data_IF_077595503407
#
_entry.id   IF_077595503407
#
_cell.length_a   1.000
_cell.length_b   1.000
_cell.length_c   1.000
_cell.angle_alpha   90.00
_cell.angle_beta   90.00
_cell.angle_gamma   90.00
#
_symmetry.space_group_name_H-M   'P 1'
#
loop_
_entity.id
_entity.type
_entity.pdbx_description
1 polymer ?
#
# COMPACT_ATOMS: atom_id res chain seq x y z
N UNK A 1 -30.08 -17.94 26.28
CA UNK A 1 -29.51 -16.69 26.88
C UNK A 1 -30.70 -15.69 26.27
N UNK A 2 -30.70 -14.57 27.60
CA UNK A 2 -31.66 -13.24 27.22
C UNK A 2 -31.12 -12.83 25.93
N UNK A 3 -32.24 -12.09 25.14
CA UNK A 3 -31.41 -11.16 24.06
C UNK A 3 -31.10 -10.09 24.20
N UNK A 4 -31.27 -9.25 25.20
CA UNK A 4 -30.02 -8.58 25.92
C UNK A 4 -28.71 -8.68 26.41
N UNK A 5 -28.65 -9.95 26.73
CA UNK A 5 -27.33 -10.52 27.24
C UNK A 5 -26.61 -11.02 25.77
N UNK A 6 -27.27 -11.38 24.46
CA UNK A 6 -26.53 -11.47 23.50
C UNK A 6 -26.19 -10.19 22.89
N UNK A 7 -26.77 -9.13 22.92
CA UNK A 7 -26.59 -7.74 22.66
C UNK A 7 -25.42 -7.20 23.02
N UNK A 8 -25.08 -7.49 24.33
CA UNK A 8 -24.08 -6.53 25.09
C UNK A 8 -22.66 -7.88 24.96
N UNK A 9 -22.79 -9.03 24.92
CA UNK A 9 -21.41 -9.85 24.47
C UNK A 9 -21.02 -9.71 23.08
N UNK A 10 -22.24 -9.04 21.78
CA UNK A 10 -22.03 -9.11 20.94
C UNK A 10 -21.31 -7.05 20.84
N UNK A 11 -21.41 -6.28 21.67
CA UNK A 11 -21.02 -4.81 21.73
C UNK A 11 -19.65 -5.22 21.83
N UNK A 12 -19.13 -6.29 23.20
CA UNK A 12 -18.17 -6.35 23.69
C UNK A 12 -17.00 -6.94 22.64
N UNK A 13 -17.72 -7.55 21.79
CA UNK A 13 -16.80 -8.53 20.77
C UNK A 13 -16.71 -7.51 19.51
N UNK A 14 -17.75 -6.37 19.37
CA UNK A 14 -17.05 -5.83 18.45
C UNK A 14 -16.50 -4.54 18.60
N UNK A 15 -16.14 -4.51 20.03
CA UNK A 15 -14.82 -3.55 20.61
C UNK A 15 -13.53 -4.10 20.69
N UNK A 16 -13.48 -5.50 21.60
CA UNK A 16 -12.84 -6.26 21.18
C UNK A 16 -11.74 -6.73 19.84
N UNK A 17 -12.92 -6.87 18.76
CA UNK A 17 -12.10 -6.79 17.18
C UNK A 17 -11.31 -5.74 16.51
N UNK A 18 -11.25 -4.11 17.48
CA UNK A 18 -10.69 -3.61 17.31
C UNK A 18 -8.93 -3.54 17.51
N UNK A 19 -9.19 -4.42 18.29
CA UNK A 19 -7.64 -4.81 18.54
C UNK A 19 -7.26 -5.91 17.77
N UNK A 20 -8.43 -6.67 17.65
CA UNK A 20 -8.24 -8.47 16.91
C UNK A 20 -9.06 -8.26 16.07
N UNK A 21 -8.24 -8.15 14.59
CA UNK A 21 -8.57 -7.95 13.40
C UNK A 21 -9.26 -9.83 12.93
N UNK A 22 -8.91 -10.35 13.73
CA UNK A 22 -9.58 -12.17 13.28
C UNK A 22 -10.64 -12.38 13.59
N UNK A 23 -11.73 -11.02 14.75
CA UNK A 23 -12.53 -11.43 15.61
C UNK A 23 -13.29 -10.67 14.96
N UNK A 24 -13.34 -9.95 13.27
CA UNK A 24 -14.52 -9.48 12.71
C UNK A 24 -15.12 -10.59 11.74
N UNK A 25 -14.97 -11.82 11.81
CA UNK A 25 -15.93 -13.00 11.06
C UNK A 25 -16.90 -12.94 11.98
N UNK A 26 -16.20 -13.48 13.34
CA UNK A 26 -16.94 -13.47 14.55
C UNK A 26 -18.47 -12.34 14.69
N UNK A 27 -17.76 -11.38 14.65
CA UNK A 27 -18.71 -10.08 14.58
C UNK A 27 -19.96 -10.35 13.70
N UNK A 28 -19.29 -10.52 12.78
CA UNK A 28 -20.38 -10.31 11.93
C UNK A 28 -21.41 -11.78 12.02
N UNK A 29 -20.65 -12.95 11.94
CA UNK A 29 -22.06 -14.37 12.26
C UNK A 29 -22.57 -13.82 13.67
N UNK A 30 -22.25 -13.54 14.95
CA UNK A 30 -23.32 -13.01 15.64
C UNK A 30 -24.13 -11.61 15.43
N UNK A 31 -23.31 -10.92 14.66
CA UNK A 31 -24.64 -10.13 14.48
C UNK A 31 -25.54 -10.63 13.62
N UNK A 32 -25.77 -11.46 12.74
CA UNK A 32 -26.43 -11.89 12.16
C UNK A 32 -27.45 -12.82 12.61
N UNK A 33 -27.06 -13.25 14.06
CA UNK A 33 -27.71 -14.28 14.62
C UNK A 33 -28.58 -13.44 15.45
N UNK A 34 -27.58 -12.02 16.06
CA UNK A 34 -29.22 -10.88 17.33
C UNK A 34 -29.90 -10.60 16.33
N UNK A 35 -29.37 -9.91 15.24
CA UNK A 35 -30.72 -9.64 14.32
C UNK A 35 -32.06 -10.66 13.38
N UNK A 36 -31.08 -12.24 13.48
CA UNK A 36 -32.30 -12.70 12.89
C UNK A 36 -31.93 -13.10 11.45
N UNK A 37 -31.17 -12.38 10.78
CA UNK A 37 -30.85 -12.72 9.53
C UNK A 37 -30.07 -13.75 8.89
N UNK A 38 -30.24 -14.02 8.09
CA UNK A 38 -29.51 -15.14 7.11
C UNK A 38 -27.84 -14.66 7.15
N UNK A 39 -27.32 -13.43 6.90
CA UNK A 39 -26.01 -13.65 6.78
C UNK A 39 -26.19 -11.99 7.34
N UNK A 40 -25.03 -11.48 7.38
CA UNK A 40 -24.40 -9.72 7.47
C UNK A 40 -22.88 -10.26 6.91
N UNK A 41 -22.82 -9.08 5.77
CA UNK A 41 -21.59 -8.96 4.89
C UNK A 41 -21.06 -7.19 5.03
N UNK A 42 -19.60 -7.28 5.31
CA UNK A 42 -19.11 -6.07 5.37
C UNK A 42 -18.32 -5.41 4.07
N UNK A 43 -18.51 -4.28 3.54
CA UNK A 43 -17.72 -4.03 2.42
C UNK A 43 -17.11 -2.67 2.44
N UNK A 44 -15.97 -2.66 1.98
CA UNK A 44 -14.77 -1.62 1.73
C UNK A 44 -14.54 -1.38 0.22
N UNK A 45 -14.96 -0.23 0.03
CA UNK A 45 -14.38 0.28 -1.84
C UNK A 45 -12.82 1.18 -1.34
N UNK A 46 -11.77 1.38 -1.36
CA UNK A 46 -10.91 2.21 -2.14
C UNK A 46 -10.68 2.81 -3.55
N UNK A 47 -11.50 4.05 -3.88
CA UNK A 47 -11.21 4.40 -5.45
C UNK A 47 -10.30 4.57 -5.86
N UNK A 48 -8.91 4.82 -5.28
CA UNK A 48 -7.76 5.30 -5.48
C UNK A 48 -7.11 4.28 -6.09
N UNK A 49 -7.27 2.76 -5.37
CA UNK A 49 -6.69 1.92 -5.10
C UNK A 49 -7.06 0.80 -5.77
N UNK A 50 -8.63 0.95 -6.97
CA UNK A 50 -9.54 0.14 -7.12
C UNK A 50 -9.34 -0.91 -6.34
N UNK A 51 -9.50 -0.72 -5.01
CA UNK A 51 -9.52 -2.34 -4.06
C UNK A 51 -11.57 -1.93 -3.59
N UNK A 52 -11.79 -3.51 -3.24
CA UNK A 52 -12.94 -3.63 -3.09
C UNK A 52 -12.89 -5.10 -2.26
N UNK A 53 -13.24 -4.93 -0.91
CA UNK A 53 -12.88 -6.07 -0.08
C UNK A 53 -14.39 -6.28 0.62
N UNK A 54 -14.65 -7.25 0.40
CA UNK A 54 -16.15 -7.87 1.26
C UNK A 54 -15.38 -9.29 2.61
N UNK A 55 -15.68 -9.10 3.55
CA UNK A 55 -15.97 -10.06 4.85
C UNK A 55 -17.62 -10.15 4.56
N UNK A 56 -17.72 -11.69 4.18
CA UNK A 56 -19.41 -12.06 4.44
C UNK A 56 -18.86 -13.95 4.98
N UNK A 57 -18.63 -13.95 6.19
CA UNK A 57 -18.48 -15.61 6.82
C UNK A 57 -19.40 -16.25 6.45
N UNK A 58 -20.63 -16.60 6.29
CA UNK A 58 -21.34 -17.45 5.46
C UNK A 58 -21.90 -17.75 4.16
N UNK A 59 -20.82 -16.84 3.42
CA UNK A 59 -21.10 -17.13 2.18
C UNK A 59 -19.77 -17.45 1.43
N UNK A 60 -19.99 -18.73 0.71
CA UNK A 60 -19.05 -19.18 0.64
C UNK A 60 -17.28 -18.40 -0.61
N UNK A 61 -16.53 -19.09 -0.55
CA UNK A 61 -15.68 -18.17 -1.21
C UNK A 61 -15.42 -17.78 -2.47
N UNK A 62 -16.05 -18.85 -3.19
CA UNK A 62 -16.09 -18.85 -4.74
C UNK A 62 -17.34 -18.20 -5.15
N UNK A 63 -17.98 -17.76 -4.61
CA UNK A 63 -19.23 -16.60 -5.38
C UNK A 63 -18.67 -15.64 -4.53
N UNK A 64 -17.75 -15.44 -3.64
CA UNK A 64 -17.23 -13.84 -2.97
C UNK A 64 -15.99 -13.68 -4.32
N UNK A 65 -15.12 -14.38 -4.55
CA UNK A 65 -14.54 -14.42 -5.93
C UNK A 65 -14.90 -14.32 -7.40
N UNK A 66 -15.83 -14.55 -7.20
CA UNK A 66 -17.31 -14.62 -8.78
C UNK A 66 -17.49 -13.07 -8.84
N UNK A 67 -18.10 -12.51 -7.65
CA UNK A 67 -18.67 -11.39 -7.50
C UNK A 67 -17.67 -10.11 -7.48
N UNK A 68 -16.45 -10.17 -6.97
CA UNK A 68 -15.35 -9.42 -7.04
C UNK A 68 -14.69 -9.22 -8.69
N UNK A 69 -14.55 -10.53 -9.43
CA UNK A 69 -14.66 -10.38 -10.70
C UNK A 69 -14.83 -10.02 -11.61
N UNK A 70 -16.66 -10.32 -11.75
CA UNK A 70 -18.04 -10.33 -12.65
C UNK A 70 -18.91 -9.14 -12.08
N UNK A 71 -19.42 -9.90 -10.66
CA UNK A 71 -20.96 -9.16 -10.89
C UNK A 71 -20.99 -7.76 -10.34
N UNK A 72 -20.14 -7.52 -9.60
CA UNK A 72 -19.73 -6.27 -8.81
C UNK A 72 -20.36 -5.25 -9.94
N UNK A 73 -19.77 -5.38 -10.85
CA UNK A 73 -19.75 -4.13 -12.37
C UNK A 73 -21.23 -4.34 -12.44
N UNK A 74 -22.27 -4.83 -12.35
CA UNK A 74 -23.45 -5.79 -13.21
C UNK A 74 -24.60 -5.27 -12.43
N UNK A 75 -24.54 -5.52 -10.89
CA UNK A 75 -24.98 -5.10 -9.84
C UNK A 75 -25.62 -3.33 -9.72
N UNK A 76 -26.84 -3.58 -9.59
CA UNK A 76 -27.76 -1.85 -9.94
C UNK A 76 -27.24 -1.69 -8.50
N UNK A 77 -27.26 -2.21 -7.40
CA UNK A 77 -27.34 -1.63 -5.97
C UNK A 77 -26.05 -1.16 -5.76
N UNK A 78 -25.03 -1.51 -6.22
CA UNK A 78 -23.67 -0.82 -5.53
C UNK A 78 -23.21 0.63 -5.85
N UNK A 79 -23.74 1.52 -7.07
CA UNK A 79 -23.61 2.85 -7.25
C UNK A 79 -24.60 3.31 -6.20
N UNK A 80 -26.11 2.99 -6.11
CA UNK A 80 -27.06 3.37 -5.20
C UNK A 80 -26.41 3.45 -3.93
N UNK A 81 -25.47 2.42 -3.50
CA UNK A 81 -25.92 2.34 -2.41
C UNK A 81 -24.56 3.11 -1.66
N UNK A 82 -23.49 3.58 -2.82
CA UNK A 82 -22.13 4.72 -2.28
C UNK A 82 -23.15 6.42 -2.37
N UNK A 83 -24.10 6.10 -2.82
CA UNK A 83 -24.46 8.18 -2.61
C UNK A 83 -25.42 7.93 -1.59
N UNK A 84 -25.86 7.15 -0.80
CA UNK A 84 -26.86 7.16 0.34
C UNK A 84 -25.86 7.92 1.54
N UNK A 85 -26.48 8.43 2.34
CA UNK A 85 -26.28 8.98 3.56
C UNK A 85 -25.33 8.32 4.55
N UNK A 86 -24.41 8.53 5.44
CA UNK A 86 -23.66 7.77 6.24
C UNK A 86 -24.89 7.65 7.32
N UNK A 87 -24.88 6.60 7.95
CA UNK A 87 -25.62 6.40 9.50
C UNK A 87 -27.14 6.26 9.03
N UNK A 88 -27.30 6.63 7.83
CA UNK A 88 -29.02 6.02 7.64
C UNK A 88 -29.11 4.80 6.96
N UNK A 89 -30.07 3.94 7.27
CA UNK A 89 -30.76 2.71 7.23
C UNK A 89 -31.13 2.89 5.78
N UNK A 90 -30.50 2.30 4.66
CA UNK A 90 -31.22 2.03 4.07
C UNK A 90 -31.62 0.36 3.37
N UNK A 91 -32.98 0.05 3.27
CA UNK A 91 -33.54 -0.93 2.67
C UNK A 91 -33.15 -1.47 1.49
N UNK A 92 -33.03 -2.66 0.28
CA UNK A 92 -32.89 -2.84 -1.02
C UNK A 92 -34.44 -2.04 -1.81
N UNK A 93 -35.25 -2.02 -1.27
CA UNK A 93 -36.53 -1.74 -1.95
C UNK A 93 -36.73 -0.13 -2.30
N UNK A 94 -35.63 0.72 -1.16
CA UNK A 94 -35.27 2.09 -1.45
C UNK A 94 -34.39 2.21 -2.43
N UNK A 95 -33.16 1.53 -2.86
CA UNK A 95 -32.32 1.31 -3.76
C UNK A 95 -32.64 0.96 -4.97
N UNK A 96 -33.48 -0.12 -5.24
CA UNK A 96 -34.06 -0.51 -6.29
C UNK A 96 -35.45 -1.50 -6.08
N UNK A 97 -36.51 -0.87 -6.94
CA UNK A 97 -37.87 -1.64 -6.85
C UNK A 97 -37.31 -3.21 -6.78
N UNK A 98 -37.77 -4.03 -5.72
CA UNK A 98 -37.84 -5.29 -6.02
C UNK A 98 -38.08 -6.07 -7.09
N UNK A 99 -39.24 -5.86 -8.25
CA UNK A 99 -39.53 -6.48 -9.38
C UNK A 99 -38.29 -6.17 -10.48
N UNK A 100 -37.59 -5.03 -10.21
CA UNK A 100 -36.77 -4.70 -11.26
C UNK A 100 -35.18 -5.42 -11.05
N UNK A 101 -34.93 -6.03 -9.25
CA UNK A 101 -33.59 -6.24 -8.80
C UNK A 101 -33.83 -7.63 -9.06
N UNK A 102 -35.53 -8.09 -8.96
CA UNK A 102 -35.15 -9.94 -9.05
C UNK A 102 -35.40 -10.49 -10.19
N UNK A 103 -35.75 -9.39 -11.26
CA UNK A 103 -35.44 -9.37 -13.19
C UNK A 103 -33.78 -9.53 -13.23
N UNK A 104 -33.04 -8.89 -12.51
CA UNK A 104 -31.55 -9.00 -13.46
C UNK A 104 -30.77 -10.49 -13.31
N UNK A 105 -29.79 -10.80 -13.51
CA UNK A 105 -29.04 -11.61 -13.63
C UNK A 105 -27.87 -11.60 -12.64
N UNK A 106 -27.74 -10.74 -11.76
CA UNK A 106 -27.00 -11.41 -10.67
C UNK A 106 -28.03 -11.47 -9.48
N UNK A 107 -29.31 -11.19 -9.15
CA UNK A 107 -29.60 -11.68 -8.91
C UNK A 107 -30.28 -12.88 -8.71
N UNK A 108 -30.33 -13.36 -10.04
CA UNK A 108 -31.00 -14.94 -10.01
C UNK A 108 -29.80 -15.95 -10.33
N UNK A 109 -28.32 -15.28 -10.60
CA UNK A 109 -27.33 -16.49 -10.84
C UNK A 109 -26.10 -16.05 -9.52
N UNK A 110 -26.65 -15.06 -9.03
CA UNK A 110 -25.30 -14.62 -7.72
C UNK A 110 -26.08 -14.78 -6.24
N UNK A 111 -26.86 -13.49 -6.33
CA UNK A 111 -27.35 -13.19 -5.05
C UNK A 111 -28.64 -14.40 -4.94
N UNK A 112 -29.51 -14.38 -4.90
CA UNK A 112 -30.07 -15.84 -4.68
C UNK A 112 -29.39 -17.29 -4.11
N UNK A 113 -28.87 -17.46 -5.20
CA UNK A 113 -27.99 -18.82 -4.98
C UNK A 113 -27.20 -18.68 -3.94
N UNK A 114 -26.50 -17.38 -3.58
CA UNK A 114 -25.61 -17.22 -1.99
C UNK A 114 -26.58 -17.06 -1.23
N UNK A 115 -27.88 -17.92 -1.08
CA UNK A 115 -28.19 -17.94 0.42
C UNK A 115 -29.08 -16.31 0.55
N UNK A 116 -29.08 -15.31 -0.29
CA UNK A 116 -29.74 -14.21 0.32
C UNK A 116 -30.72 -13.89 -0.62
N UNK A 117 -32.20 -13.25 0.04
CA UNK A 117 -33.18 -13.03 -0.08
C UNK A 117 -34.07 -11.17 -0.84
N UNK A 118 -34.82 -11.09 -1.27
CA UNK A 118 -35.22 -9.72 -1.09
C UNK A 118 -34.88 -8.72 -0.26
N UNK A 119 -35.65 -9.47 0.55
CA UNK A 119 -35.25 -8.73 2.38
C UNK A 119 -34.35 -8.61 2.95
N UNK A 120 -33.93 -7.26 2.44
CA UNK A 120 -32.50 -6.94 2.66
C UNK A 120 -32.05 -5.61 3.24
N UNK A 121 -31.08 -5.12 4.34
CA UNK A 121 -31.03 -4.05 4.60
C UNK A 121 -29.85 -3.25 5.11
N UNK A 122 -29.18 -2.24 4.80
CA UNK A 122 -27.53 -1.86 4.99
C UNK A 122 -27.71 -0.26 5.39
N UNK A 123 -26.20 -0.48 5.73
CA UNK A 123 -25.79 1.40 5.94
C UNK A 123 -24.59 1.30 5.89
N UNK A 124 -23.91 3.15 5.40
CA UNK A 124 -22.82 3.01 5.13
C UNK A 124 -22.11 3.90 6.34
N UNK A 125 -21.41 3.08 7.03
CA UNK A 125 -20.49 3.25 7.49
C UNK A 125 -19.25 4.08 7.93
N UNK A 126 -19.01 4.68 6.71
CA UNK A 126 -17.85 5.71 6.45
C UNK A 126 -17.91 5.62 4.84
N UNK A 127 -18.40 7.42 4.32
CA UNK A 127 -18.13 7.59 3.33
C UNK A 127 -16.83 8.64 3.43
N UNK A 128 -15.88 8.71 3.06
CA UNK A 128 -15.07 9.98 2.61
C UNK A 128 -14.17 10.01 1.52
N UNK A 129 -13.59 10.92 0.73
CA UNK A 129 -13.53 11.43 -0.65
C UNK A 129 -12.88 10.33 -1.75
N UNK A 130 -12.26 8.98 -1.16
CA UNK A 130 -12.10 8.08 -2.18
C UNK A 130 -12.03 6.65 -1.38
N UNK A 131 -12.95 6.42 0.03
CA UNK A 131 -13.00 5.31 1.04
C UNK A 131 -14.20 5.39 1.27
N UNK A 132 -15.07 4.30 1.40
CA UNK A 132 -16.19 3.69 1.74
C UNK A 132 -16.25 2.60 2.05
N UNK A 133 -16.94 2.29 3.38
CA UNK A 133 -17.55 1.54 4.28
C UNK A 133 -18.42 0.86 4.51
N UNK A 134 -19.23 -0.06 4.07
CA UNK A 134 -21.20 -0.39 4.48
C UNK A 134 -20.83 -1.62 5.43
N UNK A 135 -21.78 -1.79 6.02
CA UNK A 135 -22.26 -2.68 6.47
C UNK A 135 -23.85 -3.43 5.76
N UNK A 136 -24.26 -4.57 5.90
CA UNK A 136 -25.31 -4.78 5.12
C UNK A 136 -25.87 -6.32 5.87
N UNK A 137 -27.43 -6.94 6.03
CA UNK A 137 -27.66 -7.86 6.23
C UNK A 137 -28.59 -8.42 5.10
N UNK A 138 -28.94 -9.53 5.09
CA UNK A 138 -30.16 -10.08 4.69
C UNK A 138 -30.65 -11.37 5.30
N UNK A 139 -31.86 -11.73 4.85
CA UNK A 139 -32.71 -12.94 4.92
C UNK A 139 -32.63 -13.41 3.82
N UNK A 140 -32.64 -14.88 4.24
CA UNK A 140 -32.87 -16.06 3.32
C UNK A 140 -33.59 -15.82 2.24
N UNK A 141 -33.98 -16.48 0.92
CA UNK A 141 -34.92 -16.69 0.18
C UNK A 141 -36.03 -17.51 0.79
N UNK A 142 -37.65 -16.58 0.60
CA UNK A 142 -38.95 -16.92 1.21
C UNK A 142 -38.64 -16.14 2.63
N UNK A 143 -37.87 -15.22 3.09
CA UNK A 143 -38.42 -14.51 3.72
C UNK A 143 -38.24 -12.67 3.39
N UNK A 144 -39.22 -12.88 2.76
CA UNK A 144 -38.90 -11.51 1.87
C UNK A 144 -39.49 -10.75 2.86
N UNK A 145 -39.59 -10.23 3.65
CA UNK A 145 -39.82 -9.07 4.65
C UNK A 145 -39.03 -8.66 5.90
N UNK A 146 -38.31 -7.47 6.27
CA UNK A 146 -38.32 -7.00 6.76
C UNK A 146 -38.62 -6.78 8.47
N UNK A 147 -38.18 -7.30 9.36
CA UNK A 147 -39.22 -6.93 10.26
C UNK A 147 -38.78 -6.06 10.90
N UNK A 148 -39.34 -5.10 11.98
CA UNK A 148 -39.65 -3.82 12.63
C UNK A 148 -37.98 -4.12 13.83
N UNK A 149 -38.22 -5.36 14.53
CA UNK A 149 -37.39 -5.79 15.40
C UNK A 149 -35.88 -5.67 14.74
N UNK A 150 -35.79 -6.33 13.81
CA UNK A 150 -34.21 -6.55 13.06
C UNK A 150 -33.59 -5.37 12.14
N UNK A 151 -34.79 -3.78 12.13
CA UNK A 151 -34.29 -2.99 11.99
C UNK A 151 -33.58 -2.08 13.21
N UNK A 152 -34.43 -2.75 14.51
CA UNK A 152 -34.54 -2.16 15.36
C UNK A 152 -33.08 -2.14 15.79
N UNK A 153 -32.97 -3.94 16.42
CA UNK A 153 -31.41 -4.12 16.34
C UNK A 153 -30.24 -4.24 15.40
N UNK A 154 -30.51 -3.58 14.24
CA UNK A 154 -29.15 -3.22 13.50
C UNK A 154 -29.10 -2.18 13.81
N UNK A 155 -30.17 -0.99 14.15
CA UNK A 155 -30.09 0.40 14.61
C UNK A 155 -29.05 0.21 15.97
N UNK A 156 -29.39 0.04 17.06
CA UNK A 156 -28.79 -0.29 18.45
C UNK A 156 -27.57 -0.75 18.08
N UNK A 157 -27.09 -1.93 17.31
CA UNK A 157 -25.36 -1.84 16.76
C UNK A 157 -24.95 -0.85 16.00
N UNK A 158 -25.75 -0.05 15.47
CA UNK A 158 -24.63 1.18 13.87
C UNK A 158 -23.54 1.85 14.77
N UNK A 159 -23.97 2.54 16.12
CA UNK A 159 -23.07 3.21 16.78
C UNK A 159 -21.89 2.64 17.03
N UNK A 160 -21.39 1.26 17.66
CA UNK A 160 -21.05 0.67 17.83
C UNK A 160 -20.18 0.10 16.92
N UNK A 161 -20.65 -0.28 16.14
CA UNK A 161 -20.01 -0.24 14.64
C UNK A 161 -19.07 0.58 14.35
N UNK A 162 -20.00 1.72 13.87
CA UNK A 162 -19.11 3.17 13.31
C UNK A 162 -17.73 3.48 14.23
N UNK A 163 -18.22 3.22 15.59
CA UNK A 163 -17.09 3.91 16.34
C UNK A 163 -15.81 3.04 16.45
N UNK A 164 -16.08 1.62 16.76
CA UNK A 164 -15.29 0.25 16.28
C UNK A 164 -14.54 0.59 14.48
N UNK A 165 -15.27 0.66 13.53
CA UNK A 165 -14.48 1.31 12.64
C UNK A 165 -13.33 1.97 12.43
N UNK A 166 -13.81 3.38 13.22
CA UNK A 166 -13.26 4.43 13.49
C UNK A 166 -11.65 4.36 14.22
N UNK A 167 -11.83 3.46 15.29
CA UNK A 167 -10.27 3.42 15.95
C UNK A 167 -9.91 2.37 15.22
N UNK A 168 -10.13 1.24 14.84
CA UNK A 168 -9.49 0.00 13.91
C UNK A 168 -8.62 0.71 12.61
N UNK A 169 -9.67 1.72 12.08
CA UNK A 169 -8.57 2.45 11.18
C UNK A 169 -7.64 3.24 11.43
N UNK A 170 -7.75 4.14 12.49
CA UNK A 170 -6.89 4.82 13.11
C UNK A 170 -5.55 4.49 14.10
N UNK A 171 -5.79 3.10 14.63
CA UNK A 171 -5.05 2.29 15.31
C UNK A 171 -3.81 1.84 13.98
N UNK A 172 -4.45 1.39 12.86
CA UNK A 172 -3.51 0.94 11.46
C UNK A 172 -3.38 2.21 11.27
N UNK A 173 -3.61 3.29 10.95
CA UNK A 173 -2.94 4.39 10.40
C UNK A 173 -1.42 4.69 11.32
N UNK A 174 -2.01 4.39 12.80
CA UNK A 174 -0.85 4.90 13.71
C UNK A 174 0.29 3.50 13.51
N UNK A 175 -0.22 2.31 13.26
CA UNK A 175 0.63 1.55 12.99
C UNK A 175 1.52 1.83 11.77
N UNK A 176 1.25 2.11 10.68
CA UNK A 176 1.70 2.25 9.17
C UNK A 176 2.43 3.69 9.67
N UNK A 177 2.34 4.66 10.37
CA UNK A 177 3.31 5.68 10.58
C UNK A 177 4.29 5.10 11.14
N UNK A 178 4.36 4.15 12.62
CA UNK A 178 5.51 4.15 13.27
C UNK A 178 6.50 3.25 12.84
N UNK A 179 6.07 2.23 11.79
CA UNK A 179 6.62 1.14 11.13
C UNK A 179 7.78 2.21 9.82
N UNK A 180 7.15 3.00 9.61
CA UNK A 180 7.58 4.11 8.42
C UNK A 180 8.57 4.99 9.37
N UNK A 181 8.46 5.41 10.69
CA UNK A 181 9.44 6.03 11.58
C UNK A 181 10.38 5.19 11.68
N UNK A 182 10.39 3.89 12.38
CA UNK A 182 11.25 3.04 12.76
C UNK A 182 12.07 2.52 11.66
N UNK A 183 11.91 2.48 9.97
CA UNK A 183 12.74 2.20 9.33
C UNK A 183 13.19 3.70 8.80
N UNK A 184 12.99 4.93 9.23
CA UNK A 184 13.46 5.85 9.10
C UNK A 184 13.06 6.45 7.09
N UNK A 185 12.40 5.92 6.61
CA UNK A 185 12.30 5.97 5.43
C UNK A 185 12.58 7.32 4.64
N UNK A 186 11.96 8.34 5.63
CA UNK A 186 12.81 9.79 4.89
C UNK A 186 13.85 10.26 5.67
N UNK A 187 14.51 9.59 5.87
CA UNK A 187 16.28 9.74 6.03
C UNK A 187 17.09 9.31 4.93
N UNK A 188 16.53 8.81 3.86
CA UNK A 188 17.21 7.75 3.29
C UNK A 188 16.76 9.09 1.80
N UNK A 189 18.06 9.14 1.40
CA UNK A 189 18.12 10.19 -0.02
C UNK A 189 17.40 9.13 -1.38
N UNK A 190 17.40 7.39 -1.76
CA UNK A 190 16.90 7.03 -2.16
C UNK A 190 15.63 7.18 -2.13
N UNK A 191 14.62 7.12 -3.35
CA UNK A 191 12.92 6.52 -3.24
C UNK A 191 13.09 5.16 -2.42
N UNK A 192 12.22 5.35 -1.16
CA UNK A 192 11.68 3.94 -0.63
C UNK A 192 10.57 4.09 -0.53
N UNK A 193 9.70 2.79 -1.08
CA UNK A 193 8.41 3.09 -1.03
C UNK A 193 7.75 1.66 -0.70
N UNK A 194 6.85 1.66 0.40
CA UNK A 194 6.15 0.45 1.06
C UNK A 194 5.08 -0.14 0.28
N UNK A 195 5.06 -1.61 -0.36
CA UNK A 195 4.32 -1.85 -1.26
C UNK A 195 3.25 -3.20 -0.79
N UNK A 196 2.05 -3.46 -0.87
CA UNK A 196 1.09 -4.55 -0.22
C UNK A 196 1.69 -5.84 -1.43
N UNK A 197 1.06 -7.36 -0.70
CA UNK A 197 0.94 -8.13 -1.83
C UNK A 197 0.44 -8.27 -2.89
N UNK A 198 -0.36 -6.97 -3.57
CA UNK A 198 -0.58 -6.63 -4.92
C UNK A 198 -0.44 -5.77 -5.38
N UNK A 199 1.28 -5.01 -5.18
CA UNK A 199 1.51 -4.39 -5.77
C UNK A 199 1.93 -3.04 -5.69
N UNK A 200 0.40 -2.57 -4.71
CA UNK A 200 0.34 -1.40 -4.55
C UNK A 200 0.98 -0.40 -3.47
N UNK A 201 1.71 0.91 -3.65
CA UNK A 201 1.85 1.53 -2.80
C UNK A 201 1.18 1.97 -1.51
N UNK A 202 1.62 1.82 -0.10
CA UNK A 202 1.18 1.55 0.65
C UNK A 202 1.68 3.47 1.18
N UNK A 203 3.10 3.30 1.28
CA UNK A 203 3.79 4.17 1.28
C UNK A 203 4.43 4.59 0.81
N UNK A 204 5.36 5.93 0.64
CA UNK A 204 6.07 6.67 -0.28
C UNK A 204 7.36 7.43 0.69
N UNK A 205 8.52 7.52 0.38
CA UNK A 205 9.42 8.95 1.21
C UNK A 205 9.22 9.85 0.18
N UNK A 206 9.86 11.17 0.48
CA UNK A 206 9.71 12.45 0.05
C UNK A 206 10.70 12.26 -1.09
N UNK A 207 11.89 11.34 -0.86
CA UNK A 207 12.83 11.31 -2.58
C UNK A 207 11.48 10.24 -3.70
N UNK A 208 11.23 9.34 -2.87
CA UNK A 208 10.38 8.19 -3.99
C UNK A 208 8.66 9.05 -5.05
N UNK A 209 8.55 10.16 -4.24
CA UNK A 209 7.52 10.99 -4.84
C UNK A 209 8.16 12.37 -5.35
N UNK A 210 9.18 12.58 -5.79
CA UNK A 210 9.73 13.41 -6.43
C UNK A 210 10.37 12.82 -7.62
N UNK A 211 10.42 11.79 -7.73
CA UNK A 211 10.96 10.35 -8.58
C UNK A 211 9.88 10.32 -9.41
N UNK A 212 8.74 10.07 -8.85
CA UNK A 212 7.65 9.47 -9.78
C UNK A 212 6.63 11.01 -10.43
N UNK A 213 7.26 12.54 -9.68
CA UNK A 213 6.60 13.38 -10.24
C UNK A 213 7.39 14.27 -11.74
N UNK A 214 8.65 13.31 -11.86
CA UNK A 214 9.68 13.88 -12.41
C UNK A 214 9.56 12.66 -13.97
N UNK A 215 8.69 12.16 -13.85
CA UNK A 215 8.61 11.15 -15.23
C UNK A 215 10.20 10.01 -15.34
N UNK A 216 10.67 9.77 -14.26
CA UNK A 216 11.99 9.09 -13.83
C UNK A 216 11.60 7.56 -14.81
N UNK A 217 10.73 6.94 -15.27
CA UNK A 217 10.55 6.09 -15.72
C UNK A 217 9.89 4.88 -14.60
N UNK A 218 9.27 5.29 -13.72
CA UNK A 218 8.59 4.85 -12.76
C UNK A 218 7.10 5.46 -12.80
N UNK A 219 5.89 4.55 -12.50
CA UNK A 219 4.56 4.93 -12.67
C UNK A 219 3.91 4.33 -11.44
N UNK A 220 3.11 5.36 -11.35
CA UNK A 220 1.62 4.52 -10.39
C UNK A 220 0.61 4.36 -11.57
N UNK A 221 0.25 3.31 -11.86
CA UNK A 221 -0.95 2.71 -12.56
C UNK A 221 -1.52 2.08 -11.34
N UNK A 222 -3.15 3.15 -11.46
CA UNK A 222 -3.95 3.11 -10.17
C UNK A 222 -3.88 2.41 -9.08
N UNK A 223 -2.87 3.07 -8.87
CA UNK A 223 -1.97 3.15 -6.99
C UNK A 223 -1.52 1.86 -6.89
N UNK A 224 -1.18 0.75 -8.27
CA UNK A 224 -0.06 0.12 -8.45
C UNK A 224 1.49 0.45 -8.75
N UNK A 225 2.85 0.19 -8.57
CA UNK A 225 4.19 0.40 -8.67
C UNK A 225 4.54 -0.46 -10.02
N UNK A 226 4.46 -0.12 -10.75
CA UNK A 226 5.18 -0.23 -12.41
C UNK A 226 5.79 0.40 -12.82
N UNK A 227 6.63 0.18 -14.09
CA UNK A 227 7.59 0.44 -14.47
C UNK A 227 8.06 0.65 -16.02
N UNK A 228 8.77 1.44 -16.89
CA UNK A 228 8.16 1.50 -18.11
C UNK A 228 8.73 0.17 -18.70
N UNK A 229 9.67 -0.77 -18.11
CA UNK A 229 10.29 -1.53 -18.69
C UNK A 229 10.34 -2.66 -17.54
N UNK A 230 9.74 -4.12 -17.40
CA UNK A 230 9.79 -4.85 -16.07
C UNK A 230 8.78 -4.95 -14.81
N UNK A 231 7.86 -4.30 -15.24
CA UNK A 231 6.30 -4.47 -14.45
C UNK A 231 6.15 -5.65 -14.26
N UNK A 232 6.05 -6.64 -14.48
CA UNK A 232 5.67 -8.17 -14.83
C UNK A 232 6.45 -8.45 -13.54
N UNK A 233 7.68 -8.35 -14.07
CA UNK A 233 9.06 -8.82 -13.52
C UNK A 233 8.72 -7.95 -11.73
N UNK A 234 8.18 -7.13 -11.50
CA UNK A 234 8.67 -6.21 -9.94
C UNK A 234 7.42 -6.87 -9.43
N UNK A 235 6.24 -6.69 -10.36
CA UNK A 235 5.45 -7.72 -9.46
C UNK A 235 5.65 -8.97 -9.11
N UNK A 236 6.03 -9.66 -9.37
CA UNK A 236 6.67 -11.18 -9.09
C UNK A 236 7.43 -11.38 -8.26
N UNK A 237 8.48 -10.02 -8.40
CA UNK A 237 9.43 -9.83 -6.92
C UNK A 237 8.49 -9.20 -5.59
N UNK A 238 7.46 -8.34 -5.73
CA UNK A 238 6.98 -8.11 -4.54
C UNK A 238 5.96 -9.45 -4.34
N UNK A 239 5.12 -9.82 -4.69
CA UNK A 239 4.57 -11.10 -4.19
C UNK A 239 5.23 -12.24 -3.65
N UNK A 240 6.71 -12.29 -4.18
CA UNK A 240 7.39 -13.30 -3.31
C UNK A 240 7.71 -12.93 -2.04
N UNK A 241 7.60 -11.85 -1.63
CA UNK A 241 8.28 -10.86 -0.59
C UNK A 241 6.98 -11.79 0.69
N UNK A 242 5.29 -11.86 0.04
CA UNK A 242 4.56 -11.68 1.05
C UNK A 242 3.99 -13.55 1.19
N UNK A 243 5.22 -14.13 0.17
CA UNK A 243 4.93 -15.76 0.82
C UNK A 243 6.07 -15.96 1.91
N UNK A 244 5.61 -16.68 3.36
CA UNK A 244 6.29 -16.35 4.43
C UNK A 244 6.35 -18.19 3.83
N UNK A 245 6.62 -19.33 3.09
CA UNK A 245 7.64 -20.25 2.97
C UNK A 245 8.46 -20.02 2.30
N UNK A 246 9.65 -21.02 2.14
CA UNK A 246 11.21 -20.57 1.04
C UNK A 246 10.71 -21.87 0.45
N UNK A 247 9.71 -21.20 -0.54
CA UNK A 247 9.88 -22.48 -1.87
C UNK A 247 11.06 -21.37 -2.58
N UNK A 248 11.86 -22.80 -2.86
CA UNK A 248 13.46 -22.13 -3.44
C UNK A 248 13.51 -20.67 -4.08
N UNK A 249 14.38 -19.86 -3.30
CA UNK A 249 14.92 -18.68 -3.86
C UNK A 249 14.74 -17.62 -2.19
N UNK A 250 15.69 -16.73 -2.34
CA UNK A 250 15.57 -15.31 -1.59
C UNK A 250 14.24 -14.71 -1.91
N UNK A 251 13.23 -14.11 -1.27
CA UNK A 251 12.35 -13.40 -1.39
C UNK A 251 12.70 -12.02 -2.07
N UNK A 252 12.27 -11.24 -2.98
CA UNK A 252 12.54 -9.89 -3.71
C UNK A 252 13.22 -10.15 -4.59
N UNK A 253 14.51 -9.56 -4.74
CA UNK A 253 15.60 -8.79 -5.62
C UNK A 253 15.59 -7.85 -6.06
N UNK A 254 16.97 -7.89 -7.77
CA UNK A 254 17.05 -6.55 -8.09
C UNK A 254 16.59 -6.19 -9.25
N UNK A 255 16.36 -5.27 -9.79
CA UNK A 255 16.22 -4.92 -11.23
C UNK A 255 16.56 -3.52 -11.63
N UNK A 256 17.11 -3.55 -12.82
CA UNK A 256 17.44 -2.03 -13.63
C UNK A 256 16.31 -1.58 -14.75
N UNK A 257 15.86 -0.75 -14.10
CA UNK A 257 15.09 -0.49 -15.38
C UNK A 257 15.94 0.73 -16.39
N UNK A 258 15.70 0.24 -17.63
CA UNK A 258 16.75 1.40 -18.83
C UNK A 258 15.80 2.55 -19.24
N UNK A 259 16.48 3.51 -19.23
CA UNK A 259 15.60 4.97 -19.83
C UNK A 259 16.49 5.64 -20.85
N UNK A 260 15.79 6.60 -21.17
CA UNK A 260 16.77 6.92 -22.78
C UNK A 260 17.92 7.84 -22.15
N UNK A 261 18.51 7.93 -23.14
CA UNK A 261 19.72 8.65 -23.06
C UNK A 261 19.80 10.11 -23.02
N UNK A 262 20.85 10.56 -22.23
CA UNK A 262 22.10 10.33 -21.45
C UNK A 262 21.41 9.96 -20.27
N UNK A 263 20.31 9.57 -19.80
CA UNK A 263 20.07 8.95 -18.33
C UNK A 263 20.47 7.25 -17.89
N UNK A 264 21.01 7.36 -16.66
CA UNK A 264 21.52 6.17 -16.41
C UNK A 264 20.32 5.20 -16.09
N UNK A 265 20.28 4.00 -16.30
CA UNK A 265 19.21 3.11 -15.67
C UNK A 265 18.70 3.30 -14.28
N UNK A 266 17.66 2.55 -14.02
CA UNK A 266 17.21 3.30 -12.28
C UNK A 266 17.40 1.48 -11.66
N UNK A 267 18.42 1.91 -10.40
CA UNK A 267 18.52 0.35 -9.47
C UNK A 267 17.28 0.15 -9.32
N UNK A 268 16.80 -0.76 -9.24
CA UNK A 268 15.24 -0.79 -7.90
C UNK A 268 15.69 -2.22 -7.62
N UNK A 269 15.84 -1.93 -6.09
CA UNK A 269 15.50 -3.26 -5.01
C UNK A 269 14.47 -3.62 -4.16
N UNK A 270 14.09 -4.94 -4.36
CA UNK A 270 13.10 -5.34 -4.24
C UNK A 270 13.26 -6.55 -2.68
N UNK A 271 12.96 -6.19 -1.29
CA UNK A 271 13.08 -6.91 0.04
C UNK A 271 12.19 -7.26 0.54
N UNK A 272 11.78 -8.17 1.57
CA UNK A 272 10.69 -8.21 2.07
C UNK A 272 10.96 -7.22 3.32
N UNK A 273 9.46 -6.89 3.62
CA UNK A 273 9.90 -6.29 4.71
C UNK A 273 9.56 -6.97 6.18
N UNK A 274 10.63 -7.20 6.50
CA UNK A 274 10.55 -8.23 8.40
C UNK A 274 10.22 -6.72 9.52
N UNK A 275 8.77 -6.65 9.24
CA UNK A 275 8.36 -6.26 10.85
C UNK A 275 8.32 -6.92 12.17
N UNK A 276 8.45 -6.67 12.99
CA UNK A 276 8.27 -7.45 14.13
C UNK A 276 7.10 -7.37 14.33
N UNK A 277 5.96 -6.04 14.07
CA UNK A 277 4.61 -5.84 14.25
C UNK A 277 4.31 -6.87 12.93
N UNK A 278 3.33 -7.62 12.97
CA UNK A 278 2.47 -8.17 12.29
C UNK A 278 1.46 -7.08 12.25
N UNK A 279 1.56 -6.56 10.82
CA UNK A 279 0.02 -5.73 10.44
C UNK A 279 -1.01 -6.66 10.26
N UNK A 280 -1.32 -6.96 11.07
CA UNK A 280 -3.13 -7.71 10.83
C UNK A 280 -3.39 -7.17 9.92
N UNK A 281 -3.88 -8.08 8.71
CA UNK A 281 -4.20 -7.44 7.54
C UNK A 281 -5.87 -6.95 7.76
N UNK A 282 -6.48 -5.87 8.01
CA UNK A 282 -7.71 -5.65 8.27
C UNK A 282 -8.72 -5.75 6.96
N UNK A 283 -9.71 -7.04 7.23
CA UNK A 283 -9.61 -7.79 6.53
C UNK A 283 -10.86 -7.05 5.50
N UNK A 284 -11.58 -6.01 5.95
CA UNK A 284 -12.52 -4.76 5.17
C UNK A 284 -11.57 -3.48 5.26
N UNK A 285 -10.44 -3.25 5.20
CA UNK A 285 -9.96 -1.83 5.33
C UNK A 285 -9.49 -2.29 3.85
N UNK A 286 -9.36 -0.87 2.79
CA UNK A 286 -9.04 -1.24 1.96
C UNK A 286 -7.42 -1.24 1.44
N UNK A 287 -6.64 -0.80 2.17
CA UNK A 287 -5.15 -0.47 1.87
C UNK A 287 -4.63 -1.89 3.12
N UNK A 288 -3.64 -2.18 1.74
CA UNK A 288 -3.29 -3.53 2.29
C UNK A 288 -2.19 -3.83 3.06
N UNK A 289 -1.81 -4.57 4.08
CA UNK A 289 -0.57 -4.80 4.49
C UNK A 289 0.80 -4.47 3.65
N UNK A 290 1.81 -3.68 3.63
CA UNK A 290 2.53 -3.63 3.42
C UNK A 290 3.68 -4.98 3.88
N UNK A 291 4.14 -5.53 2.70
CA UNK A 291 4.58 -6.60 2.78
C UNK A 291 6.29 -7.02 2.02
N UNK A 292 6.30 -5.73 1.46
CA UNK A 292 7.80 -5.35 0.65
C UNK A 292 8.21 -3.81 1.06
N UNK A 293 9.77 -3.83 0.64
CA UNK A 293 10.57 -2.20 0.50
C UNK A 293 10.77 -2.19 -0.47
N UNK A 294 10.29 -1.80 -1.10
CA UNK A 294 10.96 -1.20 -2.74
C UNK A 294 11.84 0.32 -2.44
N UNK A 295 13.21 0.29 -2.86
CA UNK A 295 13.98 1.39 -3.03
C UNK A 295 14.40 1.67 -4.41
N UNK A 296 14.73 2.46 -4.85
CA UNK A 296 14.74 2.76 -6.05
C UNK A 296 16.18 4.12 -6.12
N UNK A 297 17.09 3.92 -6.48
CA UNK A 297 18.61 4.58 -6.70
C UNK A 297 18.31 5.09 -8.34
N UNK A 298 18.29 6.34 -8.53
CA UNK A 298 18.96 7.16 -9.37
C UNK A 298 20.44 7.13 -9.21
N UNK A 299 20.90 6.62 -10.70
CA UNK A 299 22.66 6.79 -10.48
C UNK A 299 23.12 8.21 -10.65
N UNK A 300 22.14 9.35 -11.11
CA UNK A 300 22.50 10.52 -12.06
C UNK A 300 22.66 11.18 -10.88
N UNK A 301 21.16 10.93 -9.52
CA UNK A 301 21.15 11.81 -9.04
C UNK A 301 22.23 11.57 -7.46
N UNK A 302 22.41 10.27 -7.17
CA UNK A 302 23.30 9.76 -6.48
C UNK A 302 24.67 10.59 -6.60
N UNK A 303 25.30 10.75 -8.00
CA UNK A 303 26.44 11.10 -8.92
C UNK A 303 26.23 12.56 -8.15
N UNK A 304 25.44 13.47 -8.99
CA UNK A 304 24.97 14.68 -8.65
C UNK A 304 25.49 15.37 -6.84
N UNK A 305 24.79 14.65 -6.16
CA UNK A 305 24.92 14.73 -4.72
C UNK A 305 26.29 14.60 -4.17
N UNK A 306 26.89 13.64 -4.62
CA UNK A 306 28.56 13.29 -3.84
C UNK A 306 29.46 14.33 -4.91
N UNK A 307 28.86 14.80 -5.78
CA UNK A 307 29.67 16.18 -6.46
C UNK A 307 29.13 17.28 -5.57
N UNK A 308 28.12 17.65 -5.09
CA UNK A 308 27.79 18.77 -4.29
C UNK A 308 28.34 18.62 -2.91
N UNK A 309 28.52 17.36 -2.13
CA UNK A 309 28.83 17.07 -0.85
C UNK A 309 30.91 17.35 -0.77
N UNK A 310 30.90 16.65 -2.05
CA UNK A 310 32.57 16.61 -2.09
C UNK A 310 32.86 18.52 -2.43
N UNK A 311 32.18 18.90 -3.18
CA UNK A 311 32.40 20.44 -2.98
C UNK A 311 32.46 21.45 -1.95
N UNK A 312 31.42 20.96 -1.14
CA UNK A 312 31.37 21.72 -0.52
C UNK A 312 32.10 21.73 0.67
N UNK A 313 32.20 20.15 1.17
CA UNK A 313 33.43 19.71 2.74
C UNK A 313 34.82 20.17 1.83
N UNK A 314 35.27 19.81 1.02
CA UNK A 314 36.60 19.91 0.52
C UNK A 314 36.88 21.30 -0.32
N UNK A 315 36.13 22.05 -0.54
CA UNK A 315 35.87 23.58 -1.59
C UNK A 315 36.76 22.77 -3.29
N UNK A 316 36.33 21.72 -3.32
CA UNK A 316 36.45 21.31 -5.21
C UNK A 316 36.03 22.25 -5.83
N UNK A 317 36.28 22.59 -6.75
CA UNK A 317 35.49 23.12 -8.18
C UNK A 317 34.48 21.95 -8.47
N UNK A 318 34.09 22.38 -9.61
CA UNK A 318 32.99 21.69 -10.50
C UNK A 318 33.81 20.20 -11.33
N UNK A 319 34.94 21.07 -11.46
CA UNK A 319 35.67 19.76 -12.63
C UNK A 319 36.25 18.61 -12.01
N UNK A 320 36.99 19.45 -10.67
CA UNK A 320 37.75 18.66 -9.45
C UNK A 320 36.89 17.43 -8.77
N UNK A 321 35.51 18.16 -8.52
CA UNK A 321 35.13 16.97 -7.88
C UNK A 321 34.17 15.81 -8.88
N UNK A 322 33.56 15.71 -9.92
CA UNK A 322 33.26 15.24 -11.38
C UNK A 322 34.09 14.10 -11.05
N UNK A 323 35.64 14.86 -11.51
CA UNK A 323 37.15 13.60 -11.08
C UNK A 323 36.86 12.85 -10.20
N UNK A 324 37.10 13.51 -8.71
CA UNK A 324 36.84 12.80 -6.96
C UNK A 324 36.11 11.63 -7.39
N UNK A 325 34.84 12.10 -7.67
CA UNK A 325 33.81 10.98 -8.38
C UNK A 325 33.97 10.06 -9.23
N UNK A 326 34.88 10.38 -9.84
CA UNK A 326 34.96 8.65 -10.67
C UNK A 326 36.65 8.21 -10.31
N UNK A 327 36.99 8.54 -9.23
CA UNK A 327 38.18 8.15 -8.92
C UNK A 327 37.62 6.97 -7.36
N UNK A 328 36.75 7.38 -6.68
CA UNK A 328 35.75 6.62 -6.17
C UNK A 328 35.78 5.20 -6.97
N UNK A 329 35.61 5.14 -8.12
CA UNK A 329 35.89 3.67 -8.29
C UNK A 329 36.60 2.66 -8.70
N UNK A 330 38.03 3.34 -7.92
CA UNK A 330 38.87 2.69 -7.87
C UNK A 330 40.13 2.03 -8.75
N UNK A 331 39.76 2.32 -10.13
CA UNK A 331 39.84 1.72 -11.12
C UNK A 331 41.44 3.02 -11.93
N UNK A 332 41.69 3.97 -11.27
CA UNK A 332 42.65 4.63 -11.61
C UNK A 332 42.61 5.69 -12.04
N UNK A 333 43.57 6.80 -11.98
CA UNK A 333 43.68 7.96 -12.53
C UNK A 333 43.15 8.06 -14.19
N UNK A 334 44.11 6.98 -14.92
CA UNK A 334 43.89 7.19 -16.38
C UNK A 334 42.37 6.41 -16.95
N UNK A 335 41.54 5.55 -16.01
CA UNK A 335 40.12 5.51 -16.12
C UNK A 335 39.10 6.20 -15.57
N UNK A 336 39.60 6.89 -14.79
CA UNK A 336 38.73 8.01 -14.85
C UNK A 336 38.84 9.04 -15.91
N UNK A 337 39.65 9.49 -15.92
CA UNK A 337 40.24 10.34 -17.30
C UNK A 337 39.42 10.41 -18.47
N UNK A 338 39.34 9.00 -18.84
CA UNK A 338 38.54 8.67 -19.91
C UNK A 338 37.20 8.41 -19.93
N UNK A 339 36.84 8.26 -18.94
CA UNK A 339 35.45 8.20 -18.91
C UNK A 339 34.67 9.84 -18.50
N UNK A 340 35.75 10.63 -18.21
CA UNK A 340 35.51 12.06 -17.71
C UNK A 340 35.78 12.61 -20.09
N UNK A 341 36.03 11.99 -20.73
CA UNK A 341 36.72 12.49 -22.04
C UNK A 341 37.69 13.48 -21.78
N UNK A 342 38.27 13.54 -20.52
CA UNK A 342 39.69 14.83 -20.87
C UNK A 342 40.97 14.09 -20.71
N UNK A 343 42.27 14.75 -20.99
CA UNK A 343 43.40 14.26 -21.24
C UNK A 343 43.88 13.43 -19.87
N UNK A 344 44.96 12.76 -20.09
CA UNK A 344 45.53 12.33 -18.57
C UNK A 344 46.10 13.36 -18.08
N UNK A 345 46.90 14.51 -18.54
CA UNK A 345 47.29 15.29 -18.03
C UNK A 345 46.32 16.06 -17.15
N UNK A 346 45.50 16.62 -17.98
CA UNK A 346 44.28 17.43 -17.37
C UNK A 346 44.04 16.57 -16.12
N UNK A 347 43.70 15.07 -16.09
CA UNK A 347 43.28 14.80 -14.81
C UNK A 347 44.27 14.90 -13.72
N UNK A 348 45.24 14.23 -13.99
CA UNK A 348 46.69 14.51 -12.94
C UNK A 348 46.73 15.82 -12.66
N UNK A 349 46.64 16.79 -13.30
CA UNK A 349 46.90 18.22 -12.46
C UNK A 349 45.39 18.70 -11.98
N UNK A 350 44.29 18.09 -12.22
CA UNK A 350 43.06 18.02 -11.09
C UNK A 350 43.17 17.40 -9.82
N UNK A 351 43.91 15.98 -10.14
CA UNK A 351 44.14 14.95 -9.51
C UNK A 351 44.93 15.97 -8.01
N UNK A 352 46.10 16.20 -8.58
CA UNK A 352 47.18 17.09 -7.58
C UNK A 352 46.53 18.30 -6.67
N UNK A 353 45.73 18.98 -7.44
CA UNK A 353 44.80 19.99 -6.67
C UNK A 353 43.77 19.08 -5.77
N UNK A 354 42.87 18.44 -6.11
CA UNK A 354 42.76 17.01 -4.96
C UNK A 354 43.11 16.86 -3.74
N UNK A 355 44.63 16.24 -4.24
CA UNK A 355 45.25 15.83 -3.37
C UNK A 355 45.94 17.04 -2.58
N UNK A 356 45.94 18.16 -2.79
CA UNK A 356 46.56 19.45 -1.58
C UNK A 356 44.84 20.18 -1.00
N UNK A 357 43.94 20.30 -1.38
CA UNK A 357 42.31 20.46 -0.49
C UNK A 357 42.33 19.43 0.19
N UNK A 358 42.43 18.16 0.01
CA UNK A 358 42.03 17.14 0.98
C UNK A 358 43.14 16.73 1.79
N UNK A 359 44.17 17.52 1.76
CA UNK A 359 45.72 16.94 2.13
C UNK A 359 45.99 15.79 2.95
N UNK A 360 45.60 14.79 1.76
CA UNK A 360 45.98 13.40 1.63
C UNK A 360 47.38 13.57 0.25
N UNK A 361 48.12 12.20 0.56
CA UNK A 361 49.13 12.14 -0.38
C UNK A 361 49.04 11.10 -1.13
N UNK A 362 47.96 9.88 -1.17
CA UNK A 362 48.20 8.46 -1.27
C UNK A 362 46.59 8.35 -2.12
N UNK A 363 46.76 7.73 -2.90
CA UNK A 363 45.48 7.44 -4.13
C UNK A 363 44.34 6.36 -3.10
N UNK A 364 44.56 5.68 -2.13
CA UNK A 364 43.93 4.98 -1.31
C UNK A 364 43.44 5.72 -0.20
N UNK A 365 43.94 6.62 0.40
CA UNK A 365 43.67 7.37 1.59
C UNK A 365 42.71 8.45 1.17
N UNK A 366 42.97 9.20 -0.19
CA UNK A 366 41.65 9.90 -1.06
C UNK A 366 40.78 8.93 -1.01
N UNK A 367 40.65 8.20 -1.52
CA UNK A 367 39.46 7.33 -2.08
C UNK A 367 38.46 6.95 -0.87
N UNK A 368 39.46 6.67 0.33
CA UNK A 368 38.46 6.27 1.91
C UNK A 368 38.03 7.52 2.39
N UNK A 369 38.76 8.96 2.46
CA UNK A 369 38.19 9.99 2.76
C UNK A 369 37.16 10.31 2.36
N UNK A 370 36.88 10.68 0.98
CA UNK A 370 35.99 10.54 -0.45
C UNK A 370 34.84 9.86 0.01
N UNK A 371 35.10 8.36 0.18
CA UNK A 371 33.98 7.44 0.45
C UNK A 371 33.25 8.10 1.90
N UNK A 372 33.92 8.38 2.97
CA UNK A 372 33.34 8.96 4.25
C UNK A 372 32.45 10.18 3.85
N UNK A 373 33.31 10.82 3.20
CA UNK A 373 32.52 12.53 3.12
C UNK A 373 31.16 12.51 2.24
N UNK A 374 31.67 11.14 1.35
CA UNK A 374 29.80 11.31 -0.25
C UNK A 374 28.82 10.93 0.30
N UNK A 375 29.02 9.57 1.87
CA UNK A 375 28.22 9.06 2.03
C UNK A 375 27.80 9.72 3.87
N UNK A 376 28.40 11.25 4.01
CA UNK A 376 28.11 11.31 5.06
C UNK A 376 26.42 12.28 4.31
N UNK A 377 25.52 11.54 5.34
CA UNK A 377 24.18 12.44 4.80
C UNK A 377 24.36 14.06 6.05
N UNK A 378 23.83 14.81 5.46
CA UNK A 378 23.95 15.76 6.07
C UNK A 378 23.16 16.32 7.28
N UNK A 379 23.92 16.09 8.18
CA UNK A 379 23.45 16.48 9.57
C UNK A 379 23.91 17.82 9.31
N UNK A 380 22.89 18.81 8.76
CA UNK A 380 22.85 20.19 9.38
C UNK A 380 21.85 20.63 10.11
N UNK A 381 22.39 21.54 11.01
CA UNK A 381 21.89 21.84 12.37
C UNK A 381 20.58 23.34 11.53
#
# INVERSE_FOLDING_TARGET
>A
MSRDHALIALIDLIYEATLDNDLWSEVLIKLADVIGASQVSMTSRDQRADIFKTLSPRTDPDFLASYRRYWRLQNPLWQRTISWRVGEIYRLDNLVPRKDYSATPVFNEWWRPSGRGLAAAGVNLLVEEQFSALVYFANRPGMDVLTDQQLRTFNMVLPHLTRALRINRRLWEMELKHVAATERLEAFSQGVLLADASGRVVRANASAKAMLDDGSGIIFDKGRLAVASGSELLQKMIVSCALTSPVRGSPGGELKIPREPPRSPLDVTVAPLRSKIRLTEVPWIGVGTPVAIVTVSDPDIDRRRRETNLRRRFNLTAAESRLAVEILKGDGRAAAARRRGIADATAKTQLATIFEKTKTHRQAELIRLLLDAANAQGTDE
#
